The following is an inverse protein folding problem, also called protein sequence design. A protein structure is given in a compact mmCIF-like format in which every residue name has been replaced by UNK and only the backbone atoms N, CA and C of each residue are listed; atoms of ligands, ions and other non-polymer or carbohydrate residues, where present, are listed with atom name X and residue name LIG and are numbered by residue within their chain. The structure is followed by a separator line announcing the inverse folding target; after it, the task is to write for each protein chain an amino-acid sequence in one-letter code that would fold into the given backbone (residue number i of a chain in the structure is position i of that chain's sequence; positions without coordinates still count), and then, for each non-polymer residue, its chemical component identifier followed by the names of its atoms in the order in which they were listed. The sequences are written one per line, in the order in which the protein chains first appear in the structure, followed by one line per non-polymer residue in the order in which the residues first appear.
data_IF_647054767888
#
_entry.id   IF_647054767888
#
_cell.length_a   1.000
_cell.length_b   1.000
_cell.length_c   1.000
_cell.angle_alpha   90.00
_cell.angle_beta   90.00
_cell.angle_gamma   90.00
#
_symmetry.space_group_name_H-M   'P 1'
#
loop_
_entity.id
_entity.type
_entity.pdbx_description
1 polymer ?
#
# COMPACT_ATOMS: atom_id res chain seq x y z
N UNK A 1 10.09 3.28 14.01
CA UNK A 1 8.29 2.88 14.14
C UNK A 1 7.44 3.81 12.67
N UNK A 2 7.76 4.78 12.28
CA UNK A 2 7.62 4.95 10.94
C UNK A 2 8.33 4.25 9.60
N UNK A 3 9.51 4.26 9.65
CA UNK A 3 10.32 3.91 9.06
C UNK A 3 10.19 1.91 8.82
N UNK A 4 10.13 1.33 10.12
CA UNK A 4 9.41 0.12 10.17
C UNK A 4 8.16 -0.27 9.33
N UNK A 5 7.47 0.76 9.67
CA UNK A 5 5.95 0.36 8.75
C UNK A 5 6.08 0.64 7.29
N UNK A 6 6.88 1.36 7.28
CA UNK A 6 7.25 1.80 5.85
C UNK A 6 7.63 0.93 4.59
N UNK A 7 8.44 -0.18 5.30
CA UNK A 7 8.78 -1.42 5.04
C UNK A 7 8.08 -2.58 5.13
N UNK A 8 7.20 -2.55 6.39
CA UNK A 8 6.39 -3.57 6.24
C UNK A 8 5.16 -3.03 4.69
N UNK A 9 4.96 -2.23 4.81
CA UNK A 9 4.03 -1.95 3.78
C UNK A 9 4.46 -1.94 2.35
N UNK A 10 5.95 -1.80 2.00
CA UNK A 10 6.49 -1.73 0.73
C UNK A 10 6.71 -3.45 0.58
N UNK A 11 6.62 -4.55 1.57
CA UNK A 11 6.53 -6.33 1.57
C UNK A 11 5.34 -6.02 0.80
N UNK A 12 3.60 -5.71 1.61
CA UNK A 12 2.48 -6.16 1.49
C UNK A 12 2.50 -5.72 0.26
N UNK A 13 2.77 -4.86 -0.45
CA UNK A 13 2.66 -3.81 -1.93
C UNK A 13 3.05 -4.72 -3.06
N UNK A 14 4.25 -5.11 -2.01
CA UNK A 14 4.65 -6.43 -3.34
C UNK A 14 4.11 -7.52 -3.28
N UNK A 15 3.42 -8.02 -2.28
CA UNK A 15 3.32 -9.32 -2.36
C UNK A 15 1.69 -8.94 -2.95
N UNK A 16 1.39 -7.94 -2.51
CA UNK A 16 -0.56 -7.43 -3.39
C UNK A 16 -0.28 -7.65 -5.02
N UNK A 17 0.49 -6.80 -5.20
CA UNK A 17 0.88 -6.76 -6.71
C UNK A 17 1.43 -8.36 -7.67
N UNK A 18 1.49 -9.13 -6.23
CA UNK A 18 1.79 -10.22 -7.04
C UNK A 18 3.80 -10.68 -7.69
N UNK A 19 4.17 -9.64 -7.02
CA UNK A 19 5.74 -9.38 -7.46
C UNK A 19 5.80 -8.52 -8.31
N UNK A 20 4.74 -7.63 -9.12
CA UNK A 20 5.04 -7.15 -10.09
C UNK A 20 6.17 -5.75 -9.34
N UNK A 21 5.46 -5.29 -8.22
CA UNK A 21 6.38 -3.64 -7.76
C UNK A 21 7.13 -4.54 -6.71
N UNK A 22 8.37 -4.19 -7.06
CA UNK A 22 9.17 -4.52 -5.77
C UNK A 22 9.51 -3.81 -4.78
N UNK A 23 9.62 -3.94 -3.53
CA UNK A 23 9.62 -3.02 -2.44
C UNK A 23 10.59 -2.12 -2.02
N UNK A 24 11.95 -2.20 -2.96
CA UNK A 24 12.29 -1.08 -2.85
C UNK A 24 11.80 0.01 -3.91
N UNK A 25 11.29 -0.27 -5.23
CA UNK A 25 10.74 0.67 -5.68
C UNK A 25 9.57 1.47 -5.10
N UNK A 26 8.95 1.05 -4.27
CA UNK A 26 7.65 1.82 -3.90
C UNK A 26 8.46 2.29 -2.24
N UNK A 27 9.53 1.82 -1.62
CA UNK A 27 10.49 3.04 -0.80
C UNK A 27 11.05 3.93 -1.33
N UNK A 28 11.64 3.90 -2.57
CA UNK A 28 11.99 4.58 -3.06
C UNK A 28 10.75 6.05 -3.51
N UNK A 29 9.69 5.66 -3.94
CA UNK A 29 9.29 6.74 -3.47
C UNK A 29 8.99 7.27 -4.85
N UNK A 30 9.13 6.92 -6.04
CA UNK A 30 9.56 7.88 -7.45
C UNK A 30 8.29 7.87 -8.20
N UNK A 31 7.68 7.27 -7.96
CA UNK A 31 6.80 6.81 -8.65
C UNK A 31 5.17 6.33 -8.14
N UNK A 32 4.06 6.53 -8.55
CA UNK A 32 2.88 6.13 -7.60
C UNK A 32 2.62 4.73 -7.70
N UNK A 33 1.69 4.14 -6.75
CA UNK A 33 1.75 2.78 -7.00
C UNK A 33 1.04 1.95 -8.58
N UNK A 34 -0.08 2.72 -8.56
CA UNK A 34 -0.87 2.82 -10.02
C UNK A 34 -0.01 2.78 -11.22
N UNK A 35 1.20 3.85 -11.50
CA UNK A 35 2.22 3.99 -12.34
C UNK A 35 3.10 2.70 -12.12
N UNK A 36 3.84 2.25 -11.17
CA UNK A 36 4.52 0.83 -10.88
C UNK A 36 3.69 -0.29 -11.37
N UNK A 37 2.22 -0.02 -11.42
CA UNK A 37 1.40 -1.34 -12.43
C UNK A 37 0.35 -1.92 -11.16
N UNK A 38 0.52 -1.34 -10.28
CA UNK A 38 -0.64 -1.56 -9.21
C UNK A 38 -2.27 -1.52 -9.36
N UNK A 39 -2.77 -2.45 -9.46
CA UNK A 39 -4.38 -2.55 -10.17
C UNK A 39 -5.00 -2.30 -9.12
N UNK A 40 -6.51 -1.81 -9.52
CA UNK A 40 -7.09 -2.12 -8.69
C UNK A 40 -7.94 -2.97 -7.93
N UNK A 41 -7.53 -4.20 -8.24
CA UNK A 41 -7.82 -5.19 -7.57
C UNK A 41 -6.54 -5.82 -6.78
N UNK A 42 -5.17 -5.17 -6.98
CA UNK A 42 -4.17 -5.49 -5.94
C UNK A 42 -4.34 -4.47 -5.26
N UNK A 43 -5.20 -3.35 -5.36
CA UNK A 43 -4.99 -1.92 -4.18
C UNK A 43 -6.24 -1.95 -3.35
N UNK A 44 -7.69 -3.15 -3.90
CA UNK A 44 -8.43 -4.02 -2.35
C UNK A 44 -7.86 -4.38 -1.80
N UNK A 45 -7.30 -5.76 -2.47
CA UNK A 45 -6.69 -7.25 -1.95
C UNK A 45 -5.81 -6.64 -0.67
N UNK A 46 -5.00 -5.93 -0.94
CA UNK A 46 -3.66 -4.81 -0.17
C UNK A 46 -4.91 -4.17 1.40
N UNK A 47 -5.78 -3.53 1.07
CA UNK A 47 -6.26 -3.00 2.02
C UNK A 47 -6.73 -3.86 2.75
N UNK A 48 -7.50 -4.90 2.36
CA UNK A 48 -8.18 -6.29 2.90
C UNK A 48 -7.30 -6.81 3.68
N UNK A 49 -6.04 -6.93 3.13
CA UNK A 49 -4.75 -7.40 4.09
C UNK A 49 -4.28 -6.32 4.80
N UNK A 50 -4.25 -5.19 4.98
CA UNK A 50 -4.05 -4.15 5.71
C UNK A 50 -4.62 -4.18 6.60
N UNK A 51 -6.41 -4.39 6.53
CA UNK A 51 -7.22 -4.05 7.39
C UNK A 51 -7.30 -5.46 8.17
N UNK A 52 -6.80 -6.57 8.11
CA UNK A 52 -6.55 -7.83 8.70
C UNK A 52 -5.29 -8.04 9.42
N UNK A 53 -4.15 -7.44 9.28
CA UNK A 53 -2.98 -7.37 9.60
C UNK A 53 -3.43 -6.46 11.15
N UNK A 54 -3.56 -5.25 10.97
CA UNK A 54 -3.39 -4.28 11.71
C UNK A 54 -5.10 -3.84 12.85
N UNK A 55 -5.97 -4.51 12.45
CA UNK A 55 -7.08 -4.60 12.86
C UNK A 55 -8.15 -3.29 12.70
N UNK A 56 -7.82 -3.00 11.43
CA UNK A 56 -8.63 -1.45 10.92
C UNK A 56 -9.68 -1.57 9.86
N UNK A 57 -10.42 -0.85 9.69
CA UNK A 57 -11.23 -0.66 8.81
C UNK A 57 -11.28 0.53 8.00
N UNK A 58 -10.56 0.49 6.73
CA UNK A 58 -10.85 2.12 6.05
C UNK A 58 -12.39 1.88 5.20
N UNK A 59 -12.41 3.38 4.98
CA UNK A 59 -13.51 3.62 4.07
C UNK A 59 -13.58 3.56 2.74
N UNK A 60 -13.69 2.59 2.04
CA UNK A 60 -13.69 2.54 0.94
C UNK A 60 -14.84 3.27 0.11
N UNK A 61 -15.76 3.87 0.59
CA UNK A 61 -16.33 4.91 0.25
C UNK A 61 -15.57 6.13 -0.45
N UNK A 62 -14.12 5.81 0.27
CA UNK A 62 -13.53 7.50 0.26
C UNK A 62 -13.15 7.11 -1.04
N UNK A 63 -11.96 8.24 -1.21
CA UNK A 63 -11.40 8.35 -2.57
C UNK A 63 -9.67 7.43 -2.27
N UNK A 64 -10.25 6.31 -2.77
CA UNK A 64 -8.95 5.18 -3.27
C UNK A 64 -7.89 6.05 -3.67
N UNK A 65 -7.58 6.56 -4.26
CA UNK A 65 -6.54 7.42 -4.95
C UNK A 65 -5.95 8.32 -4.23
N UNK A 66 -6.32 8.56 -2.93
CA UNK A 66 -5.49 8.70 -2.01
C UNK A 66 -4.15 7.54 -1.92
N UNK A 67 -4.39 6.56 -1.89
CA UNK A 67 -3.65 5.13 -2.09
C UNK A 67 -2.65 5.21 -2.81
N UNK A 68 -1.87 6.31 -3.64
CA UNK A 68 -1.10 6.36 -4.21
C UNK A 68 0.94 6.13 -3.78
N UNK A 69 0.94 5.66 -3.11
CA UNK A 69 2.06 5.93 -2.10
C UNK A 69 2.11 5.17 -0.62
N UNK A 70 2.90 5.19 -0.62
CA UNK A 70 3.42 4.07 0.39
C UNK A 70 3.67 4.93 1.96
N UNK A 71 3.67 6.11 1.87
CA UNK A 71 3.61 7.43 2.68
C UNK A 71 1.87 7.70 2.90
N UNK A 72 0.82 7.56 1.87
CA UNK A 72 -0.28 8.00 2.24
C UNK A 72 -0.77 6.78 2.82
N UNK A 73 -0.68 5.32 2.34
CA UNK A 73 -0.60 4.14 3.76
C UNK A 73 0.01 4.56 5.09
N UNK A 74 1.11 4.83 5.07
CA UNK A 74 1.57 4.64 6.17
C UNK A 74 0.86 5.91 7.32
N UNK A 75 0.33 7.23 6.67
CA UNK A 75 -0.08 8.22 6.97
C UNK A 75 -1.66 7.63 7.88
N UNK A 76 -2.44 6.50 7.12
CA UNK A 76 -3.92 6.73 7.21
C UNK A 76 -3.82 5.52 8.79
N UNK A 77 -2.70 4.71 9.10
CA UNK A 77 -2.35 4.19 10.19
C UNK A 77 -2.22 4.55 11.26
N UNK A 78 -1.96 6.12 11.48
CA UNK A 78 -1.35 6.64 12.20
C UNK A 78 -2.73 6.79 13.41
#
# INVERSE_FOLDING_TARGET
MTDELRVRLAGMIADASGGVISSDEVLAGRHTLSALGLTSLARISLIDTIEDVFGLEFDLSGDLSSFEDVDTLVAALK
#
